data_IF_966470152618
#
_entry.id   IF_966470152618
#
_cell.length_a   1.000
_cell.length_b   1.000
_cell.length_c   1.000
_cell.angle_alpha   90.00
_cell.angle_beta   90.00
_cell.angle_gamma   90.00
#
_symmetry.space_group_name_H-M   'P 1'
#
loop_
_entity.id
_entity.type
_entity.pdbx_description
1 polymer ?
#
# COMPACT_ATOMS: atom_id res chain seq x y z
N UNK A 1 10.31 -33.72 21.52
CA UNK A 1 11.19 -34.93 21.38
C UNK A 1 11.50 -34.99 20.22
N UNK A 2 11.34 -34.55 18.90
CA UNK A 2 11.81 -34.55 17.62
C UNK A 2 13.53 -33.56 18.33
N UNK A 3 12.89 -32.28 18.70
CA UNK A 3 14.32 -31.55 18.89
C UNK A 3 15.06 -32.09 20.03
N UNK A 4 14.77 -32.43 20.99
CA UNK A 4 15.73 -33.45 22.08
C UNK A 4 16.53 -34.82 20.96
N UNK A 5 16.39 -35.27 20.58
CA UNK A 5 16.78 -36.28 19.36
C UNK A 5 17.81 -35.15 18.49
N UNK A 6 16.91 -34.36 18.21
CA UNK A 6 18.38 -33.54 17.28
C UNK A 6 18.96 -33.24 18.09
N UNK A 7 19.30 -32.65 19.85
CA UNK A 7 20.05 -32.50 20.31
C UNK A 7 21.06 -33.45 20.87
N UNK A 8 20.79 -34.79 20.84
CA UNK A 8 21.34 -35.50 21.67
C UNK A 8 21.93 -37.29 19.99
N UNK A 9 21.73 -36.31 19.32
CA UNK A 9 22.27 -36.89 17.66
C UNK A 9 23.89 -36.96 17.54
N UNK A 10 24.69 -38.34 17.70
CA UNK A 10 25.59 -38.02 17.28
C UNK A 10 26.41 -38.50 16.16
N UNK A 11 26.29 -38.20 15.13
CA UNK A 11 26.25 -38.26 13.35
C UNK A 11 25.05 -37.51 12.90
N UNK A 12 25.84 -37.15 11.31
CA UNK A 12 24.84 -35.83 10.70
C UNK A 12 23.54 -37.00 10.28
N UNK A 13 23.81 -38.07 9.97
CA UNK A 13 22.57 -38.93 9.32
C UNK A 13 21.36 -39.17 10.52
N UNK A 14 21.82 -38.73 12.09
CA UNK A 14 20.71 -38.86 12.78
C UNK A 14 20.37 -37.48 13.70
N UNK A 15 21.11 -36.77 12.94
CA UNK A 15 20.20 -34.80 12.80
C UNK A 15 19.59 -35.12 11.54
N UNK A 16 20.01 -35.36 10.73
CA UNK A 16 18.98 -35.68 9.55
C UNK A 16 17.46 -36.44 9.94
N UNK A 17 17.21 -37.26 10.09
CA UNK A 17 16.44 -37.81 10.19
C UNK A 17 15.40 -36.95 11.37
N UNK A 18 16.23 -36.67 12.51
CA UNK A 18 15.87 -35.89 13.77
C UNK A 18 14.78 -34.29 13.10
N UNK A 19 15.67 -33.86 12.28
CA UNK A 19 15.18 -32.39 11.20
C UNK A 19 14.20 -32.99 10.58
N UNK A 20 13.80 -34.34 9.41
CA UNK A 20 13.05 -34.69 9.11
C UNK A 20 11.81 -35.13 9.87
N UNK A 21 11.36 -35.34 10.77
CA UNK A 21 10.44 -35.80 11.97
C UNK A 21 9.86 -34.25 12.51
N UNK A 22 11.23 -33.48 13.06
CA UNK A 22 10.77 -31.87 13.00
C UNK A 22 9.67 -31.65 12.01
N UNK A 23 10.47 -31.29 10.99
CA UNK A 23 9.45 -30.43 9.56
C UNK A 23 8.33 -31.06 9.30
N UNK A 24 7.81 -32.37 9.33
CA UNK A 24 6.67 -33.44 9.23
C UNK A 24 5.83 -32.67 10.36
N UNK A 25 6.33 -32.46 11.55
CA UNK A 25 5.46 -32.34 12.75
C UNK A 25 5.21 -31.07 12.81
N UNK A 26 5.74 -30.25 12.49
CA UNK A 26 5.58 -28.47 12.13
C UNK A 26 4.30 -28.30 10.97
N UNK A 27 4.71 -29.30 9.81
CA UNK A 27 3.53 -28.88 8.46
C UNK A 27 2.46 -29.20 9.17
N UNK A 28 2.13 -30.27 10.04
CA UNK A 28 1.02 -30.81 10.55
C UNK A 28 0.06 -29.49 11.62
N UNK A 29 0.84 -29.01 12.07
CA UNK A 29 0.44 -27.70 13.20
C UNK A 29 0.18 -26.43 12.30
N UNK A 30 0.20 -26.78 10.59
CA UNK A 30 0.31 -25.53 9.98
C UNK A 30 1.69 -24.23 9.80
N UNK A 31 2.70 -24.97 11.08
CA UNK A 31 4.31 -23.54 10.71
C UNK A 31 5.15 -24.44 9.47
N UNK A 32 4.43 -23.56 8.19
CA UNK A 32 4.68 -24.20 7.22
C UNK A 32 6.30 -23.46 7.37
N UNK A 33 6.71 -22.19 7.21
CA UNK A 33 8.24 -21.92 7.25
C UNK A 33 9.27 -22.54 8.36
N UNK A 34 8.96 -22.15 9.17
CA UNK A 34 9.86 -23.44 9.70
C UNK A 34 9.58 -25.17 9.45
N UNK A 35 8.70 -25.73 8.93
CA UNK A 35 8.49 -26.80 8.72
C UNK A 35 9.28 -26.92 7.35
N UNK A 36 9.33 -25.96 6.25
CA UNK A 36 10.24 -25.81 5.32
C UNK A 36 11.91 -25.85 5.69
N UNK A 37 12.14 -24.95 6.63
CA UNK A 37 13.43 -24.82 6.84
C UNK A 37 14.03 -25.92 7.52
N UNK A 38 13.46 -26.63 8.48
CA UNK A 38 13.77 -28.21 8.91
C UNK A 38 14.14 -29.18 7.83
N UNK A 39 13.07 -29.36 6.96
CA UNK A 39 13.39 -29.96 5.93
C UNK A 39 14.94 -29.55 5.15
N UNK A 40 14.90 -28.85 4.46
CA UNK A 40 16.12 -27.88 3.96
C UNK A 40 17.40 -28.26 4.86
N UNK A 41 17.25 -27.92 6.39
CA UNK A 41 18.81 -28.41 6.91
C UNK A 41 18.75 -29.62 7.06
N UNK A 42 17.93 -30.91 7.16
CA UNK A 42 17.48 -32.27 6.90
C UNK A 42 18.77 -32.36 5.39
N UNK A 43 18.01 -32.27 4.58
CA UNK A 43 18.92 -32.29 3.67
C UNK A 43 20.15 -32.19 3.00
N UNK A 44 20.12 -30.56 3.74
CA UNK A 44 21.83 -30.40 3.90
C UNK A 44 23.11 -30.98 4.79
N UNK A 45 22.13 -32.07 5.36
CA UNK A 45 22.84 -32.74 6.18
C UNK A 45 23.42 -33.91 5.31
N UNK A 46 22.01 -34.78 5.19
CA UNK A 46 22.11 -36.08 4.23
C UNK A 46 21.05 -35.77 3.43
N UNK A 47 21.09 -36.39 2.19
CA UNK A 47 20.12 -36.44 1.00
C UNK A 47 19.80 -37.51 1.33
N UNK A 48 18.18 -37.53 1.18
CA UNK A 48 17.22 -38.51 1.43
C UNK A 48 15.89 -38.29 0.53
N UNK A 49 15.82 -39.05 -0.38
CA UNK A 49 14.80 -39.00 -1.51
C UNK A 49 13.11 -38.56 -0.92
N UNK A 50 13.14 -39.08 0.45
CA UNK A 50 11.54 -39.34 0.44
C UNK A 50 11.62 -37.91 1.73
N UNK A 51 12.46 -37.62 1.94
CA UNK A 51 13.00 -35.93 2.19
C UNK A 51 12.97 -34.85 1.59
N UNK A 52 13.37 -35.11 0.56
CA UNK A 52 13.72 -34.50 -0.66
C UNK A 52 12.35 -33.60 -1.52
N UNK A 53 11.57 -35.46 -1.46
CA UNK A 53 10.12 -34.97 -2.38
C UNK A 53 9.29 -34.19 -1.37
N UNK A 54 9.54 -34.34 0.00
CA UNK A 54 8.24 -33.76 0.57
C UNK A 54 8.79 -32.23 1.09
N UNK A 55 10.07 -32.23 1.27
CA UNK A 55 10.57 -30.66 1.13
C UNK A 55 10.15 -29.84 -0.04
N UNK A 56 10.19 -30.34 -1.53
CA UNK A 56 9.92 -29.70 -2.70
C UNK A 56 8.51 -29.45 -2.90
N UNK A 57 7.56 -30.58 -2.25
CA UNK A 57 5.86 -29.93 -2.06
C UNK A 57 5.66 -29.07 -1.63
N UNK A 58 6.07 -29.37 -0.29
CA UNK A 58 6.03 -28.50 0.83
C UNK A 58 6.34 -26.82 0.37
N UNK A 59 7.97 -26.91 -0.56
CA UNK A 59 8.04 -25.55 -0.67
C UNK A 59 7.08 -24.98 -2.02
N UNK A 60 6.89 -25.94 -3.12
CA UNK A 60 5.70 -26.01 -3.89
C UNK A 60 4.28 -24.81 -3.55
N UNK A 61 3.95 -25.39 -2.25
CA UNK A 61 2.46 -25.19 -1.94
C UNK A 61 2.42 -23.92 -0.74
N UNK A 62 3.60 -23.66 -0.47
CA UNK A 62 3.87 -22.52 1.12
C UNK A 62 5.07 -22.07 1.40
N UNK A 63 6.03 -22.40 0.52
CA UNK A 63 7.27 -21.68 0.12
C UNK A 63 6.99 -19.96 -0.49
N UNK A 64 8.04 -19.41 -0.39
CA UNK A 64 8.21 -17.63 -1.13
C UNK A 64 7.20 -18.15 -2.36
N UNK A 65 6.35 -17.23 -2.62
CA UNK A 65 5.34 -16.95 -3.35
C UNK A 65 4.70 -15.91 -3.46
N UNK A 66 4.00 -14.87 -4.58
CA UNK A 66 3.46 -13.91 -4.02
C UNK A 66 1.84 -14.55 -4.07
N UNK A 67 1.08 -13.72 -2.94
CA UNK A 67 -0.37 -14.43 -2.35
C UNK A 67 -1.07 -13.21 -2.56
N UNK A 68 -0.74 -12.01 -3.25
CA UNK A 68 -1.82 -10.72 -3.74
C UNK A 68 -1.24 -9.69 -4.36
N UNK A 69 -2.09 -9.06 -4.81
CA UNK A 69 -1.30 -7.64 -5.01
C UNK A 69 -2.60 -6.56 -4.81
N UNK A 70 -1.97 -5.16 -4.73
CA UNK A 70 -2.82 -3.63 -4.58
C UNK A 70 -2.74 -2.52 -5.50
N UNK A 71 -3.85 -2.28 -6.29
CA UNK A 71 -3.14 -1.16 -6.73
C UNK A 71 -3.69 0.25 -5.61
N UNK A 72 -2.50 1.37 -5.95
CA UNK A 72 -2.60 2.48 -5.36
C UNK A 72 -2.97 3.75 -6.14
N UNK A 73 -4.29 3.81 -6.32
CA UNK A 73 -4.48 4.54 -7.61
C UNK A 73 -5.19 6.09 -6.81
N UNK A 74 -4.92 6.08 -5.79
CA UNK A 74 -5.24 7.34 -5.52
C UNK A 74 -4.37 8.80 -5.36
N UNK A 75 -3.32 8.20 -5.51
CA UNK A 75 -1.88 9.40 -5.89
C UNK A 75 -1.86 9.97 -7.05
N UNK A 76 -1.15 11.35 -7.35
CA UNK A 76 -1.35 11.50 -8.77
C UNK A 76 -0.65 10.21 -9.46
N UNK A 77 0.69 9.71 -9.62
CA UNK A 77 0.81 8.64 -10.26
C UNK A 77 0.75 7.21 -9.76
N UNK A 78 -0.01 6.39 -9.95
CA UNK A 78 -0.70 5.07 -9.66
C UNK A 78 0.54 4.36 -9.58
N UNK A 79 0.41 3.40 -8.49
CA UNK A 79 1.25 2.36 -8.35
C UNK A 79 0.60 0.91 -8.33
N UNK A 80 1.29 -0.26 -8.41
CA UNK A 80 0.75 -1.35 -8.28
C UNK A 80 1.79 -2.51 -7.60
N UNK A 81 1.04 -2.86 -5.88
CA UNK A 81 2.34 -3.24 -5.12
C UNK A 81 1.56 -4.95 -5.21
N UNK A 82 3.11 -5.56 -5.31
CA UNK A 82 2.77 -7.21 -5.36
C UNK A 82 3.08 -7.66 -4.09
N UNK A 83 2.64 -8.73 -3.30
CA UNK A 83 2.50 -8.52 -2.07
C UNK A 83 3.25 -10.39 -1.83
N UNK A 84 3.98 -10.70 -1.35
CA UNK A 84 4.85 -11.60 -1.19
C UNK A 84 4.53 -12.56 0.29
N UNK A 85 4.82 -13.57 0.26
CA UNK A 85 4.76 -14.65 1.43
C UNK A 85 6.33 -14.57 2.28
N UNK A 86 6.70 -14.18 2.11
CA UNK A 86 8.66 -13.94 2.66
C UNK A 86 8.69 -12.29 2.17
N UNK A 87 9.82 -12.03 2.98
CA UNK A 87 10.37 -10.38 2.77
C UNK A 87 11.18 -11.00 1.30
N UNK A 88 11.57 -9.55 0.29
CA UNK A 88 11.92 -9.46 -0.80
C UNK A 88 13.80 -9.77 -0.38
N UNK A 89 14.59 -10.00 -1.24
CA UNK A 89 16.29 -10.03 -0.74
C UNK A 89 16.80 -8.05 -0.36
N UNK A 90 17.44 -8.19 0.02
CA UNK A 90 17.85 -7.31 0.80
C UNK A 90 19.30 -6.85 0.22
N UNK A 91 20.23 -7.85 -0.41
CA UNK A 91 21.14 -7.61 -1.21
C UNK A 91 21.48 -6.32 -2.44
N UNK A 92 22.03 -6.67 -3.50
CA UNK A 92 22.03 -5.67 -4.01
C UNK A 92 21.40 -6.71 -5.35
N UNK A 93 20.00 -6.16 -5.80
CA UNK A 93 19.12 -7.15 -6.75
C UNK A 93 18.68 -6.02 -7.45
N UNK A 94 18.73 -6.21 -8.74
CA UNK A 94 17.79 -5.38 -9.93
C UNK A 94 16.37 -6.15 -9.66
N UNK A 95 15.39 -6.08 -9.36
CA UNK A 95 13.95 -7.04 -9.56
C UNK A 95 13.36 -6.13 -10.55
N UNK A 96 13.77 -4.92 -11.35
CA UNK A 96 13.87 -4.65 -12.63
C UNK A 96 13.47 -5.58 -13.71
N UNK A 97 14.47 -6.69 -13.64
CA UNK A 97 14.73 -7.68 -14.42
C UNK A 97 13.95 -8.97 -14.20
N UNK A 98 12.89 -9.07 -13.55
CA UNK A 98 11.97 -9.81 -13.02
C UNK A 98 10.61 -9.64 -13.29
N UNK A 99 10.48 -8.43 -13.31
CA UNK A 99 8.77 -7.58 -13.86
C UNK A 99 8.68 -7.54 -15.69
N UNK A 100 7.53 -7.63 -15.70
CA UNK A 100 7.28 -7.05 -17.30
C UNK A 100 6.07 -6.46 -17.07
N UNK A 101 5.73 -5.64 -17.61
CA UNK A 101 4.49 -4.82 -17.65
C UNK A 101 4.04 -4.81 -19.15
N UNK A 102 3.15 -5.11 -19.88
CA UNK A 102 2.84 -4.98 -21.33
C UNK A 102 3.83 -5.61 -22.06
N UNK A 103 4.56 -6.40 -21.41
CA UNK A 103 5.89 -7.40 -22.69
C UNK A 103 6.75 -6.57 -22.61
N UNK A 104 6.79 -4.83 -21.81
CA UNK A 104 8.22 -4.05 -21.44
C UNK A 104 8.99 -4.21 -20.31
N UNK A 105 9.68 -3.53 -19.92
CA UNK A 105 10.51 -2.93 -18.78
C UNK A 105 9.58 -2.09 -17.44
N UNK A 106 9.51 -2.22 -16.81
CA UNK A 106 8.69 -1.32 -15.57
C UNK A 106 9.55 0.14 -15.69
N UNK A 107 9.21 1.19 -15.13
CA UNK A 107 9.57 2.23 -15.52
C UNK A 107 10.27 2.41 -14.36
N UNK A 108 9.85 1.99 -13.34
CA UNK A 108 10.02 1.95 -12.09
C UNK A 108 9.84 0.89 -11.09
N UNK A 109 10.86 0.27 -10.14
CA UNK A 109 10.28 -0.90 -9.34
C UNK A 109 10.83 -0.75 -7.38
N UNK A 110 9.83 -0.96 -6.72
CA UNK A 110 10.61 -0.63 -5.25
C UNK A 110 10.07 -1.82 -4.94
N UNK A 111 11.46 -2.60 -3.95
CA UNK A 111 11.03 -3.33 -2.96
C UNK A 111 10.90 -2.75 -1.27
N UNK A 112 9.87 -3.19 -0.89
CA UNK A 112 9.19 -2.91 0.04
C UNK A 112 9.21 -3.70 1.08
N UNK A 113 10.11 -4.34 2.06
CA UNK A 113 10.01 -5.63 2.78
C UNK A 113 9.39 -7.23 1.81
N UNK A 114 7.97 -7.05 2.14
CA UNK A 114 7.43 -8.05 1.52
C UNK A 114 6.44 -8.10 0.34
N UNK A 115 6.78 -6.31 0.21
CA UNK A 115 6.19 -6.09 -1.37
C UNK A 115 6.64 -5.70 -2.35
N UNK A 116 7.22 -5.95 -3.91
CA UNK A 116 7.48 -5.55 -4.54
C UNK A 116 6.17 -4.50 -5.83
N UNK A 117 6.53 -3.02 -5.04
CA UNK A 117 5.61 -1.88 -6.30
C UNK A 117 6.57 -1.56 -7.56
N UNK A 118 5.50 -1.21 -8.44
CA UNK A 118 6.15 -1.03 -9.78
C UNK A 118 5.25 0.25 -9.59
N UNK A 119 6.12 1.48 -10.25
CA UNK A 119 5.26 2.72 -10.41
C UNK A 119 5.07 3.05 -11.88
N UNK A 120 4.51 4.15 -12.19
CA UNK A 120 4.58 4.76 -13.23
C UNK A 120 3.25 3.68 -14.45
N UNK A 121 2.44 3.66 -13.25
CA UNK A 121 1.23 3.43 -14.02
C UNK A 121 0.20 4.59 -14.70
N UNK A 122 -0.92 4.15 -15.16
CA UNK A 122 -1.62 5.49 -15.80
C UNK A 122 -3.05 5.15 -15.29
N UNK A 123 -3.96 5.62 -14.54
CA UNK A 123 -5.40 5.55 -14.43
C UNK A 123 -6.81 5.37 -15.59
N UNK A 124 -7.09 4.43 -15.42
CA UNK A 124 -8.49 3.78 -16.50
C UNK A 124 -7.74 3.30 -17.09
N UNK A 125 -6.56 2.23 -16.86
CA UNK A 125 -5.91 1.77 -17.79
C UNK A 125 -5.87 -0.09 -17.30
N UNK A 126 -5.75 -0.90 -18.19
CA UNK A 126 -5.78 -2.60 -17.83
C UNK A 126 -3.90 -2.93 -18.15
N UNK A 127 -3.45 -3.25 -17.40
CA UNK A 127 -1.69 -3.84 -17.50
C UNK A 127 -1.68 -5.75 -17.25
N UNK A 128 -1.00 -6.12 -17.94
CA UNK A 128 -0.70 -7.32 -18.08
C UNK A 128 0.95 -7.72 -17.73
N UNK A 129 0.53 -7.78 -16.18
CA UNK A 129 1.96 -8.40 -15.33
C UNK A 129 2.53 -9.28 -15.04
N UNK A 130 3.72 -9.81 -16.06
CA UNK A 130 4.39 -10.56 -15.74
C UNK A 130 5.75 -10.99 -14.86
N UNK A 131 5.48 -11.43 -13.13
CA UNK A 131 6.55 -11.88 -12.43
C UNK A 131 7.18 -12.98 -12.69
N UNK A 132 8.61 -13.13 -13.40
CA UNK A 132 9.96 -13.58 -13.69
C UNK A 132 9.97 -14.85 -12.26
N UNK A 133 9.73 -16.11 -12.50
CA UNK A 133 10.88 -16.65 -11.81
C UNK A 133 12.55 -16.77 -11.73
N UNK A 134 13.03 -16.95 -10.08
CA UNK A 134 14.01 -16.78 -9.69
C UNK A 134 14.12 -15.06 -8.76
N UNK A 135 12.88 -14.95 -8.65
CA UNK A 135 12.92 -13.24 -8.13
C UNK A 135 13.49 -13.76 -6.48
N UNK A 136 14.84 -12.85 -5.87
CA UNK A 136 14.92 -13.78 -4.77
C UNK A 136 14.30 -12.77 -3.47
N UNK A 137 14.14 -13.83 -3.04
CA UNK A 137 13.97 -13.46 -1.25
C UNK A 137 14.85 -13.15 -0.12
N UNK A 138 14.54 -12.94 0.93
CA UNK A 138 15.61 -12.69 2.28
C UNK A 138 15.38 -14.03 3.46
N UNK A 139 15.12 -15.55 2.45
CA UNK A 139 14.89 -16.16 3.10
C UNK A 139 15.64 -17.61 2.15
N UNK A 140 16.56 -17.36 1.32
CA UNK A 140 17.29 -17.97 0.42
C UNK A 140 16.53 -19.08 -0.29
N UNK A 141 15.34 -18.63 -0.67
CA UNK A 141 14.18 -19.25 -1.75
C UNK A 141 14.06 -18.26 -3.10
N UNK A 142 14.05 -18.26 -4.00
CA UNK A 142 13.52 -17.77 -5.16
C UNK A 142 12.19 -17.87 -5.46
N UNK A 143 11.71 -17.23 -6.17
CA UNK A 143 10.30 -17.87 -7.30
C UNK A 143 10.29 -18.57 -7.61
N UNK A 144 9.89 -19.50 -7.45
CA UNK A 144 9.60 -20.86 -8.35
C UNK A 144 9.46 -21.06 -9.93
N UNK A 145 8.36 -20.22 -9.98
CA UNK A 145 7.08 -20.15 -11.56
C UNK A 145 6.95 -18.86 -11.31
N UNK A 146 6.71 -18.87 -12.70
CA UNK A 146 6.42 -17.46 -13.49
C UNK A 146 4.71 -17.24 -12.50
N UNK A 147 4.32 -15.68 -12.55
CA UNK A 147 3.38 -15.29 -11.93
C UNK A 147 2.73 -14.59 -12.78
N UNK A 148 1.68 -14.65 -13.76
CA UNK A 148 1.11 -13.94 -14.41
C UNK A 148 -0.68 -13.18 -13.87
N UNK A 149 -0.31 -11.40 -14.37
CA UNK A 149 -1.77 -11.37 -13.42
C UNK A 149 -2.01 -10.04 -14.02
N UNK A 150 -3.71 -10.18 -14.35
CA UNK A 150 -3.96 -8.82 -15.34
C UNK A 150 -4.79 -8.03 -14.14
N UNK A 151 -4.29 -6.79 -14.65
CA UNK A 151 -4.51 -5.67 -13.02
C UNK A 151 -5.28 -4.51 -13.89
N UNK A 152 -6.27 -4.14 -13.52
CA UNK A 152 -6.79 -2.46 -13.63
C UNK A 152 -6.34 -1.44 -12.46
N UNK A 153 -6.10 -0.33 -13.14
CA UNK A 153 -5.99 0.64 -12.51
C UNK A 153 -7.08 1.52 -12.20
N UNK A 154 -8.24 1.61 -11.35
CA UNK A 154 -9.42 2.30 -11.18
C UNK A 154 -8.55 3.99 -11.31
N UNK A 155 -9.97 5.09 -12.05
CA UNK A 155 -9.87 5.97 -11.90
C UNK A 155 -9.56 6.45 -10.58
N UNK A 156 -9.09 8.12 -9.97
CA UNK A 156 -9.14 8.28 -8.71
C UNK A 156 -10.82 8.68 -8.45
N UNK A 157 -10.77 8.46 -6.83
CA UNK A 157 -12.34 8.80 -6.50
C UNK A 157 -12.00 10.29 -6.92
N UNK A 158 -13.45 10.69 -7.13
CA UNK A 158 -13.78 12.55 -6.95
C UNK A 158 -13.83 13.14 -5.45
N UNK A 159 -12.49 13.74 -5.48
CA UNK A 159 -12.35 14.55 -4.38
C UNK A 159 -12.48 16.01 -4.72
N UNK A 160 -12.57 16.70 -3.51
CA UNK A 160 -11.84 18.17 -3.34
C UNK A 160 -11.40 18.56 -1.75
N UNK A 161 -10.65 19.41 -1.59
CA UNK A 161 -9.87 19.91 -0.70
C UNK A 161 -9.40 21.53 -1.23
N UNK A 162 -9.17 22.16 0.02
CA UNK A 162 -8.75 22.80 -0.05
C UNK A 162 -7.24 23.46 -0.02
N UNK A 163 -6.70 24.04 -1.00
CA UNK A 163 -4.79 23.95 -1.28
C UNK A 163 -3.89 24.27 -0.05
N UNK A 164 -4.50 24.96 0.96
CA UNK A 164 -3.82 25.66 2.24
C UNK A 164 -4.81 25.86 3.57
N UNK A 165 -4.22 26.29 4.46
CA UNK A 165 -4.59 25.42 5.98
C UNK A 165 -5.41 26.86 6.16
N UNK A 166 -4.77 28.11 6.17
CA UNK A 166 -5.47 29.34 6.66
C UNK A 166 -5.37 30.67 5.44
N UNK A 167 -6.40 31.42 5.24
CA UNK A 167 -6.12 32.62 3.59
C UNK A 167 -7.06 33.45 4.74
N UNK A 168 -6.11 34.47 5.35
CA UNK A 168 -6.42 36.08 5.73
C UNK A 168 -6.48 36.63 4.12
N UNK A 169 -7.54 36.82 3.71
CA UNK A 169 -8.09 37.83 2.80
C UNK A 169 -7.48 38.81 2.64
N UNK A 170 -7.41 39.67 1.86
CA UNK A 170 -6.74 41.20 2.02
C UNK A 170 -7.90 41.73 1.42
N UNK A 171 -8.58 42.75 2.20
CA UNK A 171 -9.40 44.07 1.98
C UNK A 171 -9.67 44.48 0.37
N UNK A 172 -8.69 44.46 -0.36
CA UNK A 172 -8.25 44.52 -1.51
C UNK A 172 -7.30 43.19 -2.74
N UNK A 173 -7.97 43.82 -3.96
CA UNK A 173 -7.04 42.64 -4.84
C UNK A 173 -7.22 41.18 -5.11
N UNK A 174 -6.98 39.90 -5.88
CA UNK A 174 -7.04 39.00 -6.15
C UNK A 174 -8.56 38.24 -4.69
N UNK A 175 -9.26 37.36 -4.97
CA UNK A 175 -10.39 37.58 -3.90
C UNK A 175 -10.72 35.70 -4.25
N UNK A 176 -10.05 34.81 -3.86
CA UNK A 176 -10.45 33.62 -3.87
C UNK A 176 -9.53 32.41 -2.52
N UNK A 177 -10.26 32.03 -2.51
CA UNK A 177 -9.85 30.70 -1.48
C UNK A 177 -9.26 29.47 -2.69
N UNK A 178 -8.57 28.60 -2.78
CA UNK A 178 -8.13 28.11 -3.91
C UNK A 178 -8.18 26.19 -3.33
N UNK A 179 -9.19 25.76 -4.16
CA UNK A 179 -9.92 24.42 -4.08
C UNK A 179 -9.01 23.75 -5.30
N UNK A 180 -8.59 22.49 -4.61
CA UNK A 180 -8.15 21.28 -5.87
C UNK A 180 -9.15 20.51 -5.76
N UNK A 181 -9.47 19.86 -6.92
CA UNK A 181 -10.75 18.97 -7.14
C UNK A 181 -9.87 17.86 -8.30
N UNK A 182 -10.54 16.41 -8.05
CA UNK A 182 -10.21 15.47 -9.11
C UNK A 182 -11.81 14.94 -9.22
N UNK A 183 -11.99 14.79 -10.08
CA UNK A 183 -12.67 13.87 -11.09
C UNK A 183 -14.36 14.26 -10.39
N UNK A 184 -14.45 15.38 -10.28
CA UNK A 184 -15.54 16.14 -10.22
C UNK A 184 -15.71 17.79 -11.08
N UNK A 185 -17.34 17.63 -11.33
CA UNK A 185 -17.72 19.05 -11.95
C UNK A 185 -18.47 20.08 -11.47
N UNK A 186 -18.47 19.52 -9.74
CA UNK A 186 -19.23 20.12 -9.12
C UNK A 186 -18.95 20.51 -7.59
N UNK A 187 -18.77 21.09 -6.91
CA UNK A 187 -18.75 21.20 -5.73
C UNK A 187 -19.45 22.63 -4.50
N UNK A 188 -19.89 21.37 -3.68
CA UNK A 188 -20.83 22.08 -2.46
C UNK A 188 -19.94 22.80 -1.33
N UNK A 189 -20.31 24.15 -1.17
CA UNK A 189 -19.52 25.05 -0.42
C UNK A 189 -20.36 25.71 0.50
N UNK A 190 -20.11 25.60 2.00
CA UNK A 190 -20.91 26.31 2.98
C UNK A 190 -19.74 26.92 4.29
N UNK A 191 -20.35 28.19 4.10
CA UNK A 191 -19.48 29.71 4.78
C UNK A 191 -20.41 29.50 5.73
N UNK A 192 -19.19 29.65 7.52
CA UNK A 192 -19.86 30.04 8.84
C UNK A 192 -19.32 30.63 9.50
N UNK A 193 -19.98 31.71 9.70
CA UNK A 193 -19.38 33.19 10.33
C UNK A 193 -19.15 32.78 12.04
N UNK A 194 -17.68 32.79 12.59
CA UNK A 194 -17.77 32.23 14.06
C UNK A 194 -18.12 33.36 15.04
N UNK A 195 -18.76 33.78 15.66
CA UNK A 195 -20.01 34.93 16.30
C UNK A 195 -18.03 35.23 17.55
N UNK A 196 -18.21 36.47 17.94
CA UNK A 196 -16.94 37.26 19.00
C UNK A 196 -16.88 36.42 19.86
N UNK A 197 -18.19 35.78 21.07
CA UNK A 197 -17.63 35.09 21.63
C UNK A 197 -17.06 33.48 22.08
N UNK A 198 -16.87 33.43 20.62
CA UNK A 198 -16.84 32.13 20.07
C UNK A 198 -15.42 31.78 19.40
N UNK A 199 -14.72 33.34 19.09
CA UNK A 199 -13.80 33.70 18.38
C UNK A 199 -12.74 33.14 19.48
N UNK A 200 -12.65 33.52 20.38
CA UNK A 200 -11.37 33.28 21.25
C UNK A 200 -11.61 31.70 21.75
N UNK A 201 -11.95 31.19 22.03
CA UNK A 201 -12.13 29.63 22.30
C UNK A 201 -11.84 28.65 20.63
N UNK A 202 -11.71 29.73 19.72
CA UNK A 202 -11.26 28.72 18.45
C UNK A 202 -10.14 29.36 18.15
N UNK A 203 -9.66 30.51 18.95
CA UNK A 203 -8.07 31.02 18.30
C UNK A 203 -7.17 30.45 19.64
N UNK A 204 -7.75 30.61 20.69
CA UNK A 204 -6.73 29.81 21.42
C UNK A 204 -6.27 28.28 21.86
N UNK A 205 -6.34 28.24 20.99
CA UNK A 205 -6.41 26.26 20.84
C UNK A 205 -5.27 26.05 20.02
N UNK A 206 -4.63 26.97 19.19
CA UNK A 206 -3.64 26.77 18.07
C UNK A 206 -4.10 26.46 16.85
N UNK A 207 -5.74 25.95 16.97
CA UNK A 207 -6.82 24.93 15.88
C UNK A 207 -6.77 26.00 14.74
N UNK A 208 -6.17 27.04 14.85
CA UNK A 208 -6.77 27.96 13.58
C UNK A 208 -5.77 27.53 12.43
N UNK A 209 -4.84 26.87 12.33
CA UNK A 209 -3.74 26.52 11.60
C UNK A 209 -3.75 24.99 10.91
N UNK A 210 -4.65 24.34 11.68
CA UNK A 210 -4.73 22.98 11.38
C UNK A 210 -6.01 22.44 10.59
N UNK A 211 -5.73 20.96 10.11
CA UNK A 211 -6.67 20.60 9.69
C UNK A 211 -8.26 20.18 10.58
N UNK A 212 -9.39 20.43 10.12
CA UNK A 212 -10.43 20.62 11.29
C UNK A 212 -10.83 18.72 11.44
N UNK A 213 -11.22 18.26 11.59
CA UNK A 213 -11.65 16.42 12.24
C UNK A 213 -13.25 17.05 11.72
N UNK A 214 -13.85 16.05 11.66
CA UNK A 214 -15.42 15.73 11.21
C UNK A 214 -15.83 16.51 12.52
N UNK A 215 -15.75 15.89 13.28
CA UNK A 215 -16.22 16.37 14.91
C UNK A 215 -16.75 17.85 15.20
N UNK A 216 -15.22 18.84 14.60
CA UNK A 216 -15.32 19.77 15.11
C UNK A 216 -16.14 21.12 13.91
N UNK A 217 -16.00 20.55 12.72
CA UNK A 217 -16.78 21.09 11.39
C UNK A 217 -18.33 21.02 12.31
N UNK A 218 -18.44 19.54 13.05
CA UNK A 218 -20.39 19.59 13.15
C UNK A 218 -20.35 20.40 14.66
N UNK A 219 -19.35 20.26 15.46
CA UNK A 219 -19.51 21.58 16.31
C UNK A 219 -19.74 22.30 16.05
N UNK A 220 -19.10 23.45 14.84
CA UNK A 220 -19.36 24.75 14.27
C UNK A 220 -20.56 24.54 13.48
N UNK A 221 -20.85 24.03 13.15
CA UNK A 221 -22.45 23.90 12.31
C UNK A 221 -23.56 24.02 13.00
N UNK A 222 -23.26 23.45 14.38
CA UNK A 222 -24.67 22.80 15.33
C UNK A 222 -24.41 23.78 16.28
N UNK A 223 -23.31 24.61 16.77
CA UNK A 223 -23.32 25.60 18.29
C UNK A 223 -22.65 26.45 18.06
N UNK A 224 -21.19 26.47 17.02
CA UNK A 224 -20.68 27.63 17.48
C UNK A 224 -19.90 29.01 16.14
N UNK A 225 -20.99 28.29 14.88
CA UNK A 225 -21.14 29.12 13.41
C UNK A 225 -22.17 29.56 13.60
N UNK A 226 -22.32 30.29 13.13
CA UNK A 226 -23.57 31.08 11.91
C UNK A 226 -23.67 30.65 10.33
N UNK A 227 -24.29 29.94 9.78
CA UNK A 227 -24.29 29.55 8.21
C UNK A 227 -24.72 30.78 7.50
N UNK A 228 -23.70 31.30 7.27
CA UNK A 228 -23.56 32.57 6.16
C UNK A 228 -23.71 32.48 4.66
N UNK A 229 -23.18 31.18 4.49
CA UNK A 229 -23.43 30.98 2.57
C UNK A 229 -23.34 29.24 2.84
N UNK A 230 -24.58 28.89 1.60
CA UNK A 230 -24.47 27.42 1.17
C UNK A 230 -25.06 27.72 -0.70
N UNK A 231 -24.04 26.72 -0.97
CA UNK A 231 -24.09 26.94 -2.68
C UNK A 231 -23.06 25.81 -3.36
N UNK A 232 -23.34 25.95 -4.59
CA UNK A 232 -22.90 24.73 -5.52
C UNK A 232 -22.02 25.61 -6.16
N UNK A 233 -20.87 25.63 -6.24
CA UNK A 233 -19.94 25.98 -8.24
C UNK A 233 -19.56 24.89 -8.64
N UNK A 234 -19.59 24.98 -10.08
CA UNK A 234 -19.26 24.52 -11.27
C UNK A 234 -17.53 24.77 -10.94
N UNK A 235 -16.90 23.86 -11.28
CA UNK A 235 -15.46 23.36 -11.27
C UNK A 235 -14.96 22.80 -12.49
N UNK A 236 -14.19 22.92 -13.32
CA UNK A 236 -13.17 22.26 -14.59
C UNK A 236 -12.88 20.69 -13.95
N UNK A 237 -13.48 19.80 -14.80
CA UNK A 237 -13.16 18.57 -14.57
C UNK A 237 -12.15 17.93 -15.65
N UNK A 238 -10.94 17.44 -15.03
CA UNK A 238 -10.37 16.60 -16.59
C UNK A 238 -9.64 15.31 -15.44
N UNK A 239 -10.43 14.06 -16.36
CA UNK A 239 -10.32 12.72 -15.54
C UNK A 239 -8.68 12.45 -15.19
N UNK A 240 -8.47 12.23 -14.11
CA UNK A 240 -7.65 11.97 -13.21
C UNK A 240 -6.25 12.94 -13.10
N UNK A 241 -7.21 14.62 -13.74
CA UNK A 241 -5.82 15.92 -13.45
C UNK A 241 -6.69 16.09 -11.47
N UNK A 242 -5.58 17.12 -11.42
CA UNK A 242 -5.97 17.90 -10.43
C UNK A 242 -6.00 19.31 -10.82
N UNK A 243 -7.36 19.60 -10.48
CA UNK A 243 -7.63 21.18 -11.05
C UNK A 243 -7.81 21.88 -9.87
N UNK A 244 -7.26 23.36 -9.78
CA UNK A 244 -6.81 23.83 -8.92
C UNK A 244 -7.82 25.52 -9.31
N UNK A 245 -8.96 25.47 -8.59
CA UNK A 245 -10.19 26.58 -8.99
C UNK A 245 -10.38 27.62 -7.61
N UNK A 246 -10.64 28.70 -8.22
CA UNK A 246 -10.02 29.77 -6.94
C UNK A 246 -11.71 29.95 -6.70
N UNK A 247 -12.06 29.51 -5.35
CA UNK A 247 -13.14 29.93 -5.11
C UNK A 247 -13.79 31.33 -4.54
N UNK A 248 -14.70 31.94 -5.26
CA UNK A 248 -14.67 33.49 -5.11
C UNK A 248 -15.48 34.03 -3.53
N UNK A 249 -14.88 34.72 -2.92
CA UNK A 249 -15.56 34.96 -1.69
C UNK A 249 -16.51 36.73 -1.72
N UNK A 250 -16.52 37.14 -2.68
CA UNK A 250 -16.81 38.39 -2.99
C UNK A 250 -18.52 38.31 -3.02
N UNK A 251 -19.40 37.36 -3.24
CA UNK A 251 -20.26 36.57 -3.91
C UNK A 251 -20.86 36.14 -3.03
N UNK A 252 -20.31 35.94 -1.39
CA UNK A 252 -21.34 34.38 -0.40
C UNK A 252 -20.99 35.32 0.86
N UNK A 253 -20.62 37.16 0.85
CA UNK A 253 -20.70 37.67 2.55
C UNK A 253 -20.80 39.08 2.13
#
# INVERSE_FOLDING_TARGET
>A
AAYLAYQQARNAQQKARALAVLGAALQRRSYWRPAIDALKASLALSDDGRVRSAYEKLRAERGFRMINYKTESEAVSPRLCLQFSERLSRGRVDFAKFVSIDGKDPQGVAAEGEQLCVDGLVHGQRYEVLLRAGLPSDVDEDLQKNVEIAVYVPDRKPFVRFSGKSYVLPSRGQQGIPLVSVNTSKVEIEVYRIGDRNLIGALDGGNFQRRLSNWEINAIKERTGERVFAGKMDVPSKLNEEITTALPVTDAV
#
